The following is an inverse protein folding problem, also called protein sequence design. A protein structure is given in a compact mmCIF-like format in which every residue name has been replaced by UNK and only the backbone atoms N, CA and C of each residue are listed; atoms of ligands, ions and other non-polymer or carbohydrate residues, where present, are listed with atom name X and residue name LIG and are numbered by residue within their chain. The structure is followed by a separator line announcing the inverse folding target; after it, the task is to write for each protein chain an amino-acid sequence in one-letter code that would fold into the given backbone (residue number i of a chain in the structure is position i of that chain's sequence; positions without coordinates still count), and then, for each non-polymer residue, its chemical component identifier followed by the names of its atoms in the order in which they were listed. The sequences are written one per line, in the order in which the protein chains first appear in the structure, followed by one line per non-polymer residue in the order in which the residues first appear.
data_IF_323803672292
#
_entry.id   IF_323803672292
#
_cell.length_a   1.000
_cell.length_b   1.000
_cell.length_c   1.000
_cell.angle_alpha   90.00
_cell.angle_beta   90.00
_cell.angle_gamma   90.00
#
_symmetry.space_group_name_H-M   'P 1'
#
loop_
_entity.id
_entity.type
_entity.pdbx_description
1 polymer ?
#
# COMPACT_ATOMS: atom_id res chain seq x y z
N UNK A 1 -3.57 10.57 14.99
CA UNK A 1 -3.25 9.47 14.88
C UNK A 1 -2.25 9.28 14.46
N UNK A 2 -1.00 7.97 14.52
CA UNK A 2 0.63 8.25 14.57
C UNK A 2 0.94 7.16 13.43
N UNK A 3 1.28 7.33 12.85
CA UNK A 3 2.19 6.92 11.59
C UNK A 3 2.19 4.82 11.37
N UNK A 4 2.34 4.41 12.70
CA UNK A 4 2.20 3.03 13.23
C UNK A 4 0.50 2.64 12.86
N UNK A 5 -0.23 3.15 13.71
CA UNK A 5 -1.79 3.07 13.31
C UNK A 5 -1.52 3.02 11.69
N UNK A 6 -1.47 3.95 10.91
CA UNK A 6 -2.29 4.17 9.50
C UNK A 6 -1.52 2.95 8.96
N UNK A 7 -0.19 2.96 9.24
CA UNK A 7 -0.04 1.02 8.30
C UNK A 7 -0.52 -0.04 8.61
N UNK A 8 -1.20 -0.21 9.99
CA UNK A 8 -1.57 -1.17 10.57
C UNK A 8 -3.50 -1.44 10.01
N UNK A 9 -3.83 -0.33 9.65
CA UNK A 9 -4.92 -0.10 8.73
C UNK A 9 -4.75 -0.03 7.70
N UNK A 10 -3.33 0.00 6.51
CA UNK A 10 -3.07 -0.27 5.44
C UNK A 10 -2.97 -1.74 5.18
N UNK A 11 -2.11 -2.31 5.96
CA UNK A 11 -2.35 -3.58 5.95
C UNK A 11 -3.89 -4.68 5.71
N UNK A 12 -4.54 -4.18 7.01
CA UNK A 12 -5.60 -4.46 6.94
C UNK A 12 -6.55 -4.50 6.07
N UNK A 13 -6.69 -3.26 4.77
CA UNK A 13 -7.29 -3.51 3.93
C UNK A 13 -6.27 -4.00 2.90
N UNK A 14 -5.54 -3.99 2.78
CA UNK A 14 -4.63 -5.22 2.09
C UNK A 14 -4.85 -6.37 1.57
N UNK A 15 -4.94 -6.90 2.92
CA UNK A 15 -5.85 -8.45 3.34
C UNK A 15 -7.42 -8.19 2.91
N UNK A 16 -7.72 -7.64 3.45
CA UNK A 16 -9.28 -7.94 2.74
C UNK A 16 -9.66 -7.10 1.59
N UNK A 17 -8.62 -6.58 0.80
CA UNK A 17 -9.20 -6.05 -0.28
C UNK A 17 -10.34 -5.03 -0.53
N UNK A 18 -10.20 -4.09 0.57
CA UNK A 18 -11.03 -3.18 0.93
C UNK A 18 -10.35 -1.82 0.12
N UNK A 19 -10.33 -1.80 -1.26
CA UNK A 19 -9.51 -0.35 -2.11
C UNK A 19 -10.20 0.89 -1.51
N UNK A 20 -11.59 1.27 -0.87
CA UNK A 20 -12.29 2.03 -0.42
C UNK A 20 -11.57 2.86 0.85
N UNK A 21 -11.32 1.74 1.43
CA UNK A 21 -10.70 1.71 2.49
C UNK A 21 -9.34 2.29 2.80
N UNK A 22 -8.71 1.72 1.89
CA UNK A 22 -7.43 1.85 1.90
C UNK A 22 -6.92 3.13 1.21
N UNK A 23 -7.91 3.21 0.11
CA UNK A 23 -7.71 4.81 -0.18
C UNK A 23 -7.92 5.70 0.49
N UNK A 24 -8.80 5.71 1.65
CA UNK A 24 -9.50 6.53 2.51
C UNK A 24 -8.44 6.90 3.71
N UNK A 25 -7.13 5.90 3.61
CA UNK A 25 -6.13 6.46 4.38
C UNK A 25 -5.34 7.75 3.95
N UNK A 26 -5.33 7.70 2.63
CA UNK A 26 -4.69 9.32 1.73
C UNK A 26 -4.94 10.18 1.51
N UNK A 27 -4.58 11.03 1.82
CA UNK A 27 -5.00 12.68 1.33
C UNK A 27 -5.53 12.80 -0.25
N UNK A 28 -5.92 13.80 -0.23
CA UNK A 28 -7.26 14.05 -1.57
C UNK A 28 -6.24 14.05 -2.68
N UNK A 29 -4.41 14.99 -2.45
CA UNK A 29 -3.64 14.76 -3.21
C UNK A 29 -2.47 13.78 -2.89
N UNK A 30 -2.60 12.89 -2.08
CA UNK A 30 -1.87 11.92 -1.64
C UNK A 30 -1.02 11.43 -2.68
N UNK A 31 0.10 11.18 -2.90
CA UNK A 31 1.13 10.27 -3.68
C UNK A 31 1.94 8.97 -3.06
N UNK A 32 1.21 7.98 -4.40
CA UNK A 32 2.10 6.82 -3.83
C UNK A 32 2.90 5.98 -5.31
N UNK A 33 4.32 5.78 -4.86
CA UNK A 33 5.27 5.51 -5.53
C UNK A 33 5.29 3.97 -5.31
N UNK A 34 5.48 3.05 -6.08
CA UNK A 34 5.65 1.98 -5.67
C UNK A 34 6.47 1.26 -7.03
N UNK A 35 8.18 0.67 -6.35
CA UNK A 35 8.70 -0.35 -7.11
C UNK A 35 8.98 -1.35 -6.95
N UNK A 36 8.11 -2.13 -6.11
CA UNK A 36 8.44 -3.63 -6.12
C UNK A 36 8.14 -4.40 -6.88
N UNK A 37 7.06 -4.53 -7.55
CA UNK A 37 7.46 -5.22 -8.40
C UNK A 37 8.19 -5.19 -9.91
N UNK A 38 9.01 -4.44 -9.68
CA UNK A 38 10.27 -4.27 -10.35
C UNK A 38 10.95 -6.20 -10.13
N UNK A 39 11.01 -6.40 -9.15
CA UNK A 39 11.72 -7.34 -9.07
C UNK A 39 10.41 -8.59 -9.91
N UNK A 40 10.17 -8.85 -10.26
CA UNK A 40 9.05 -9.60 -11.02
C UNK A 40 8.35 -8.98 -12.26
N UNK A 41 9.39 -8.35 -12.87
CA UNK A 41 9.51 -7.70 -13.79
C UNK A 41 8.40 -6.54 -14.92
N UNK A 42 7.54 -6.41 -13.67
CA UNK A 42 6.80 -5.42 -13.77
C UNK A 42 7.21 -3.77 -13.50
N UNK A 43 6.37 -2.88 -14.26
CA UNK A 43 6.80 -1.11 -14.48
C UNK A 43 6.57 -0.88 -12.55
N UNK A 44 7.52 0.47 -12.31
CA UNK A 44 7.54 1.32 -11.47
C UNK A 44 6.17 1.83 -11.28
N UNK A 45 4.98 2.32 -10.33
CA UNK A 45 3.84 2.57 -10.80
C UNK A 45 3.65 3.79 -9.71
N UNK A 46 3.07 5.31 -9.97
CA UNK A 46 3.08 6.58 -9.18
C UNK A 46 2.28 6.75 -9.93
N UNK A 47 1.64 6.96 -8.71
CA UNK A 47 -0.15 7.57 -8.61
C UNK A 47 -0.13 8.85 -7.60
N UNK A 48 -1.35 9.85 -7.90
CA UNK A 48 -1.23 11.21 -7.64
C UNK A 48 -2.25 10.99 -7.26
N UNK A 49 -3.38 11.07 -6.70
CA UNK A 49 -4.83 11.42 -5.73
C UNK A 49 -5.24 10.30 -5.09
N UNK A 50 -6.18 10.51 -4.21
CA UNK A 50 -6.86 9.58 -3.71
C UNK A 50 -7.83 8.51 -4.72
N UNK A 51 -8.06 9.09 -6.22
CA UNK A 51 -9.37 8.30 -6.61
C UNK A 51 -8.48 7.44 -7.54
N UNK A 52 -7.01 7.88 -7.96
CA UNK A 52 -6.49 7.20 -9.15
C UNK A 52 -5.68 5.65 -7.40
N UNK A 53 -5.42 6.15 -6.76
CA UNK A 53 -5.12 5.09 -6.04
C UNK A 53 -6.19 4.35 -5.56
N UNK A 54 -7.64 4.71 -5.28
CA UNK A 54 -8.57 4.10 -5.50
C UNK A 54 -8.67 2.92 -5.97
N UNK A 55 -8.70 3.59 -7.62
CA UNK A 55 -8.87 2.76 -8.76
C UNK A 55 -7.81 1.55 -9.06
N UNK A 56 -6.79 1.94 -9.07
CA UNK A 56 -5.33 1.22 -8.64
C UNK A 56 -5.60 -0.40 -7.85
N UNK A 57 -6.13 -0.21 -6.50
CA UNK A 57 -5.74 -0.92 -5.69
C UNK A 57 -7.37 -1.70 -6.53
N UNK A 58 -8.40 -1.30 -6.83
CA UNK A 58 -9.50 -2.13 -7.19
C UNK A 58 -8.80 -2.89 -8.01
N UNK A 59 -8.23 -2.49 -9.24
CA UNK A 59 -7.87 -3.00 -10.34
C UNK A 59 -6.60 -4.51 -9.57
N UNK A 60 -5.99 -4.42 -8.85
CA UNK A 60 -4.73 -5.09 -8.40
C UNK A 60 -5.71 -5.98 -7.31
N UNK A 61 -6.46 -5.56 -6.79
CA UNK A 61 -7.25 -6.86 -5.66
C UNK A 61 -8.18 -7.74 -6.98
N UNK A 62 -8.51 -7.27 -7.79
CA UNK A 62 -9.02 -8.21 -8.75
C UNK A 62 -8.10 -9.32 -9.46
N UNK A 63 -7.24 -8.37 -10.19
CA UNK A 63 -6.23 -9.77 -10.35
C UNK A 63 -5.34 -10.69 -9.40
N UNK A 64 -5.50 -10.24 -8.00
CA UNK A 64 -5.18 -10.97 -7.04
C UNK A 64 -6.17 -12.29 -6.50
N UNK A 65 -7.74 -12.09 -6.75
CA UNK A 65 -9.01 -12.76 -6.75
C UNK A 65 -9.75 -11.84 -5.57
N UNK A 66 -9.37 -10.44 -5.20
CA UNK A 66 -10.02 -9.87 -4.26
C UNK A 66 -8.94 -9.19 -3.27
N UNK A 67 -7.97 -9.96 -2.55
CA UNK A 67 -7.49 -9.30 -1.93
C UNK A 67 -5.68 -9.89 -2.23
N UNK A 68 -4.45 -9.42 -1.29
CA UNK A 68 -3.58 -9.72 -1.48
C UNK A 68 -3.29 -10.62 -0.47
N UNK A 69 -2.83 -12.04 -0.28
CA UNK A 69 -2.16 -12.70 0.48
C UNK A 69 -0.89 -11.76 1.23
N UNK A 70 -0.82 -11.66 2.58
CA UNK A 70 0.14 -11.44 3.16
C UNK A 70 0.70 -12.00 4.24
N UNK A 71 2.02 -12.06 4.35
CA UNK A 71 2.92 -12.75 5.43
C UNK A 71 4.14 -12.34 5.59
N UNK A 72 4.36 -12.69 6.84
CA UNK A 72 5.74 -12.20 7.78
C UNK A 72 5.86 -10.68 7.49
N UNK A 73 4.16 -10.36 8.44
CA UNK A 73 4.14 -8.68 8.57
C UNK A 73 5.46 -8.22 9.58
N UNK A 74 6.20 -7.68 9.23
CA UNK A 74 7.25 -7.01 10.49
C UNK A 74 7.38 -5.61 10.22
N UNK A 75 7.09 -4.92 11.14
CA UNK A 75 7.32 -3.48 11.52
C UNK A 75 8.34 -2.98 11.94
N UNK A 76 9.28 -1.81 11.19
CA UNK A 76 10.80 -1.96 11.72
C UNK A 76 11.08 -0.65 12.32
N UNK A 77 9.97 0.16 12.26
CA UNK A 77 9.53 1.28 12.97
C UNK A 77 8.31 1.91 13.19
N UNK A 78 7.56 3.05 13.37
CA UNK A 78 6.98 3.55 13.67
C UNK A 78 6.34 4.21 11.95
N UNK A 79 7.19 4.44 10.98
CA UNK A 79 6.94 4.59 9.57
C UNK A 79 7.32 3.44 8.36
N UNK A 80 7.62 2.54 8.65
CA UNK A 80 7.78 1.34 7.76
C UNK A 80 7.51 -0.03 7.86
N UNK A 81 7.11 -0.76 7.12
CA UNK A 81 6.24 -2.14 7.45
C UNK A 81 7.10 -2.96 6.13
N UNK A 82 7.27 -4.12 6.72
CA UNK A 82 8.13 -5.22 5.98
C UNK A 82 7.19 -6.57 5.97
N UNK A 83 6.93 -7.23 4.45
CA UNK A 83 6.21 -7.87 4.61
C UNK A 83 6.06 -9.00 3.12
N UNK A 84 6.03 -9.94 2.94
CA UNK A 84 5.48 -10.65 1.58
C UNK A 84 4.33 -10.75 1.07
N UNK A 85 3.98 -10.39 -0.45
CA UNK A 85 2.59 -10.85 -0.61
C UNK A 85 3.07 -11.77 -2.04
N UNK A 86 1.71 -12.30 -2.02
CA UNK A 86 1.51 -13.17 -3.40
C UNK A 86 0.77 -12.24 -4.14
N UNK A 87 1.34 -12.02 -5.31
CA UNK A 87 0.63 -10.89 -6.45
C UNK A 87 1.24 -12.12 -7.78
N UNK A 88 -0.09 -12.58 -8.31
CA UNK A 88 -0.25 -13.14 -8.90
C UNK A 88 0.40 -14.72 -9.14
N UNK A 89 0.28 -15.03 -8.00
CA UNK A 89 1.14 -16.04 -7.78
C UNK A 89 2.73 -16.27 -7.67
N UNK A 90 2.79 -14.79 -7.02
CA UNK A 90 4.72 -14.75 -7.13
C UNK A 90 4.25 -14.46 -6.30
N UNK A 91 5.31 -14.71 -5.05
CA UNK A 91 6.19 -14.63 -3.76
C UNK A 91 7.15 -12.82 -4.27
N UNK A 92 6.64 -11.70 -3.08
CA UNK A 92 7.59 -10.75 -3.56
C UNK A 92 7.60 -10.15 -2.39
N UNK A 93 8.85 -9.57 -1.64
CA UNK A 93 9.30 -8.91 -0.78
C UNK A 93 8.90 -7.47 -0.68
N UNK A 94 8.26 -6.64 0.21
CA UNK A 94 7.99 -5.12 0.01
C UNK A 94 7.88 -4.57 1.39
N UNK A 95 8.61 -3.63 1.04
CA UNK A 95 8.77 -2.23 2.51
C UNK A 95 7.99 -1.32 1.99
N UNK A 96 6.84 -1.18 2.36
CA UNK A 96 6.21 0.22 2.59
C UNK A 96 6.02 1.49 3.22
N UNK A 97 6.68 2.59 3.02
CA UNK A 97 7.20 3.34 3.93
C UNK A 97 6.41 4.68 3.78
N UNK A 98 5.77 5.42 5.14
CA UNK A 98 4.99 6.58 5.01
C UNK A 98 6.05 7.56 5.11
N UNK A 99 6.21 8.19 4.12
CA UNK A 99 7.12 9.66 4.43
C UNK A 99 6.69 10.30 4.99
N UNK A 100 5.15 11.10 4.35
CA UNK A 100 4.40 12.12 5.32
C UNK A 100 2.98 11.53 5.41
N UNK A 101 2.59 12.35 6.95
CA UNK A 101 1.32 12.79 7.26
C UNK A 101 0.53 13.74 6.53
N UNK A 102 -0.54 14.36 6.59
CA UNK A 102 -1.11 15.64 6.80
C UNK A 102 -1.63 15.75 8.33
N UNK A 103 -1.76 17.01 8.57
CA UNK A 103 -2.67 17.50 9.84
C UNK A 103 -3.64 16.12 10.03
N UNK A 104 -4.63 16.06 9.50
CA UNK A 104 -5.45 15.00 9.52
C UNK A 104 -5.11 13.41 9.92
N UNK A 105 -3.61 13.26 9.40
CA UNK A 105 -3.35 11.69 9.87
C UNK A 105 -3.56 11.13 8.47
N UNK A 106 -3.52 11.63 7.70
CA UNK A 106 -3.82 10.67 6.32
C UNK A 106 -2.43 11.01 5.47
N UNK A 107 -2.52 9.94 4.59
CA UNK A 107 -1.04 9.91 3.90
C UNK A 107 -0.59 11.11 2.88
N UNK A 108 -0.16 11.67 3.02
CA UNK A 108 0.54 12.54 1.49
C UNK A 108 1.54 12.17 0.67
N UNK A 109 1.96 11.16 1.51
CA UNK A 109 3.58 10.06 0.27
C UNK A 109 3.95 9.23 0.66
N UNK A 110 3.61 8.33 0.23
CA UNK A 110 4.03 6.51 0.60
C UNK A 110 4.46 6.34 -0.50
N UNK A 111 6.25 5.27 -0.26
CA UNK A 111 6.79 4.96 -1.06
C UNK A 111 6.65 3.13 -0.77
N UNK A 112 6.51 2.59 -1.70
CA UNK A 112 6.85 1.46 -1.94
C UNK A 112 7.98 0.26 -2.64
N UNK A 113 8.67 0.08 -1.57
CA UNK A 113 9.73 -0.60 -2.41
C UNK A 113 10.12 -2.26 -2.58
#
# INVERSE_FOLDING_TARGET
MNTRTVLEKYIACMQSGDNVALADLFDKHGVLHDSSLIKIGRDTMHLEGKMAIEMMFHNKFGFNRGAFPISAVKYRNDTAVWYFISYGGQLVSVSAVIEELNEEGLIKRMNIY
#
